data_IF_498972211593
#
_entry.id   IF_498972211593
#
_cell.length_a   1.000
_cell.length_b   1.000
_cell.length_c   1.000
_cell.angle_alpha   90.00
_cell.angle_beta   90.00
_cell.angle_gamma   90.00
#
_symmetry.space_group_name_H-M   'P 1'
#
loop_
_entity.id
_entity.type
_entity.pdbx_description
1 polymer ?
#
# COMPACT_ATOMS: atom_id res chain seq x y z
N UNK A 1 10.63 4.44 4.74
CA UNK A 1 9.60 3.38 4.45
C UNK A 1 9.79 2.29 4.08
N UNK A 2 11.38 1.72 3.81
CA UNK A 2 11.92 0.78 3.21
C UNK A 2 11.32 -0.31 3.04
N UNK A 3 11.02 -0.73 4.84
CA UNK A 3 10.72 -1.89 5.02
C UNK A 3 9.16 -2.83 4.88
N UNK A 4 8.34 -1.47 4.68
CA UNK A 4 6.99 -1.81 4.12
C UNK A 4 6.82 -2.04 2.22
N UNK A 5 7.45 -1.38 1.51
CA UNK A 5 7.99 -1.85 0.20
C UNK A 5 8.19 -2.89 -0.13
N UNK A 6 9.58 -3.95 0.89
CA UNK A 6 10.14 -4.98 0.43
C UNK A 6 9.06 -5.84 1.20
N UNK A 7 8.20 -5.53 2.18
CA UNK A 7 7.65 -6.89 2.68
C UNK A 7 6.44 -6.95 1.40
N UNK A 8 5.80 -5.47 0.93
CA UNK A 8 4.88 -5.93 -0.39
C UNK A 8 5.72 -6.35 -1.57
N UNK A 9 7.04 -6.11 -1.86
CA UNK A 9 7.66 -6.50 -2.82
C UNK A 9 8.01 -8.30 -3.39
N UNK A 10 8.27 -8.92 -1.48
CA UNK A 10 8.47 -10.12 -1.11
C UNK A 10 7.09 -10.84 -1.42
N UNK A 11 5.87 -10.07 -1.00
CA UNK A 11 5.10 -10.77 -1.14
C UNK A 11 4.08 -10.77 -2.28
N UNK A 12 3.70 -10.03 -3.43
CA UNK A 12 3.66 -9.95 -4.34
C UNK A 12 4.43 -9.71 -5.38
N UNK A 13 5.69 -9.62 -5.87
CA UNK A 13 6.68 -9.48 -6.34
C UNK A 13 5.77 -10.10 -7.73
N UNK A 14 4.96 -11.23 -7.78
CA UNK A 14 4.28 -11.64 -9.04
C UNK A 14 3.25 -10.75 -9.67
N UNK A 15 2.67 -9.71 -8.85
CA UNK A 15 1.87 -9.24 -9.49
C UNK A 15 2.46 -7.73 -9.33
N UNK A 16 3.51 -7.09 -10.37
CA UNK A 16 3.82 -5.90 -10.16
C UNK A 16 3.50 -4.46 -10.03
N UNK A 17 1.98 -4.82 -10.49
CA UNK A 17 0.68 -3.81 -10.57
C UNK A 17 0.26 -3.86 -9.53
N UNK A 18 0.11 -4.55 -8.85
CA UNK A 18 -0.51 -4.68 -7.51
C UNK A 18 0.82 -4.43 -6.28
N UNK A 19 1.55 -4.94 -6.31
CA UNK A 19 2.59 -3.83 -5.26
C UNK A 19 2.86 -2.67 -5.73
N UNK A 20 2.60 -2.29 -6.63
CA UNK A 20 2.91 -0.43 -6.40
C UNK A 20 1.43 -0.16 -6.15
N UNK A 21 0.11 -0.17 -6.56
CA UNK A 21 -0.91 0.58 -6.12
C UNK A 21 -0.94 0.23 -4.43
N UNK A 22 -0.45 -1.31 -4.06
CA UNK A 22 -0.71 -1.57 -2.58
C UNK A 22 0.22 -0.52 -1.89
N UNK A 23 1.98 -0.43 -2.20
CA UNK A 23 2.52 0.76 -1.80
C UNK A 23 2.02 2.64 -1.70
N UNK A 24 1.34 2.86 -2.87
CA UNK A 24 0.58 3.87 -2.88
C UNK A 24 -0.41 4.03 -1.73
N UNK A 25 -1.37 2.81 -1.70
CA UNK A 25 -2.28 2.99 -0.69
C UNK A 25 -1.86 2.81 0.75
N UNK A 26 -0.95 1.78 0.91
CA UNK A 26 -0.29 2.28 1.78
C UNK A 26 0.28 3.47 2.73
N UNK A 27 0.82 4.13 1.61
CA UNK A 27 1.75 5.70 2.08
C UNK A 27 0.42 6.52 1.89
N UNK A 28 -0.56 6.40 1.40
CA UNK A 28 -1.58 7.33 1.91
C UNK A 28 -2.73 6.82 3.34
N UNK A 29 -2.62 5.82 3.56
CA UNK A 29 -2.73 5.09 5.26
C UNK A 29 -2.04 5.41 6.22
N UNK A 30 -0.67 5.59 6.39
CA UNK A 30 -0.06 5.46 7.18
C UNK A 30 1.09 7.32 7.24
N UNK A 31 0.82 7.35 6.05
CA UNK A 31 1.78 8.91 5.98
C UNK A 31 0.98 10.07 6.89
N UNK A 32 -0.39 10.02 5.92
CA UNK A 32 -1.16 10.96 5.74
C UNK A 32 -0.70 11.98 4.95
N UNK A 33 -0.06 11.78 4.33
CA UNK A 33 0.51 12.93 3.14
C UNK A 33 -1.06 13.33 2.04
N UNK A 34 -0.69 14.71 1.54
CA UNK A 34 -1.40 14.87 0.52
C UNK A 34 -1.58 14.24 -0.74
N UNK A 35 -2.51 13.86 -1.60
CA UNK A 35 -1.92 12.93 -2.69
C UNK A 35 -1.54 13.58 -3.73
N UNK A 36 -1.32 14.77 -4.06
CA UNK A 36 -0.01 15.55 -4.60
C UNK A 36 1.32 15.06 -4.23
N UNK A 37 1.45 15.33 -3.01
CA UNK A 37 3.40 14.79 -2.84
C UNK A 37 3.27 13.22 -2.50
N UNK A 38 2.00 12.19 -2.63
CA UNK A 38 2.29 10.83 -3.03
C UNK A 38 2.64 10.77 -3.82
N UNK A 39 1.63 11.49 -5.29
CA UNK A 39 1.65 11.55 -6.41
C UNK A 39 3.01 11.79 -6.62
N UNK A 40 3.51 12.79 -6.52
CA UNK A 40 5.02 13.46 -6.96
C UNK A 40 6.00 11.97 -7.10
N UNK A 41 5.85 11.35 -5.62
CA UNK A 41 6.96 10.29 -4.98
C UNK A 41 6.76 8.94 -6.07
N UNK A 42 6.04 8.99 -6.75
CA UNK A 42 5.11 7.74 -7.49
C UNK A 42 5.58 8.16 -8.75
N UNK A 43 5.93 9.54 -9.74
CA UNK A 43 5.59 10.26 -10.77
C UNK A 43 4.21 10.18 -11.24
N UNK A 44 3.11 10.16 -10.62
CA UNK A 44 1.89 10.01 -11.03
C UNK A 44 1.01 11.02 -10.50
N UNK A 45 -0.29 11.47 -10.88
CA UNK A 45 -1.29 12.45 -10.59
C UNK A 45 -2.00 12.19 -9.34
N UNK A 46 -2.57 13.29 -8.65
CA UNK A 46 -3.14 13.52 -7.85
C UNK A 46 -4.32 12.45 -7.48
N UNK A 47 -5.01 12.66 -9.09
CA UNK A 47 -6.46 11.81 -9.90
C UNK A 47 -5.47 10.32 -9.63
N UNK A 48 -4.41 9.75 -10.48
CA UNK A 48 -3.62 8.68 -10.26
C UNK A 48 -3.99 8.19 -8.84
N UNK A 49 -3.14 8.54 -8.22
CA UNK A 49 -3.33 8.27 -6.70
C UNK A 49 -4.61 8.25 -6.48
N UNK A 50 -5.47 8.49 -6.47
CA UNK A 50 -7.08 8.43 -6.12
C UNK A 50 -7.85 6.83 -6.60
N UNK A 51 -7.24 6.84 -8.10
CA UNK A 51 -8.23 5.70 -8.58
C UNK A 51 -7.12 4.45 -8.25
N UNK A 52 -5.71 4.43 -8.21
CA UNK A 52 -5.08 3.22 -6.91
C UNK A 52 -5.55 3.19 -5.86
N UNK A 53 -5.68 3.92 -4.91
CA UNK A 53 -6.32 3.24 -3.85
C UNK A 53 -7.78 3.10 -3.78
N UNK A 54 -8.70 3.26 -4.48
CA UNK A 54 -9.95 3.20 -5.03
C UNK A 54 -9.79 2.00 -5.61
N UNK A 55 -8.59 1.37 -6.35
CA UNK A 55 -8.28 -0.19 -7.05
C UNK A 55 -8.45 -0.99 -6.12
N UNK A 56 -7.21 -0.42 -5.03
CA UNK A 56 -6.97 -1.58 -4.17
C UNK A 56 -8.42 -1.71 -2.88
N UNK A 57 -8.94 -0.76 -2.64
CA UNK A 57 -10.16 -1.35 -1.79
C UNK A 57 -10.90 -2.35 -2.88
N UNK A 58 -11.20 -1.81 -3.78
CA UNK A 58 -12.18 -2.73 -4.51
C UNK A 58 -11.62 -4.06 -4.52
N UNK A 59 -10.55 -4.89 -4.90
CA UNK A 59 -9.44 -5.68 -4.89
C UNK A 59 -10.28 -6.09 -3.43
N UNK A 60 -9.52 -5.39 -2.47
CA UNK A 60 -9.77 -6.04 -1.33
C UNK A 60 -11.13 -6.49 -0.88
N UNK A 61 -12.19 -5.61 -1.22
CA UNK A 61 -13.92 -6.11 -1.04
C UNK A 61 -13.83 -7.40 -1.73
N UNK A 62 -13.51 -7.37 -2.68
CA UNK A 62 -14.02 -8.67 -3.69
C UNK A 62 -13.19 -9.99 -2.90
N UNK A 63 -12.27 -9.83 -2.36
CA UNK A 63 -11.11 -10.51 -1.99
C UNK A 63 -10.79 -10.75 -0.39
N UNK A 64 -11.11 -11.44 0.20
CA UNK A 64 -11.44 -11.42 2.03
C UNK A 64 -10.04 -12.05 2.34
N UNK A 65 -9.01 -12.38 0.98
CA UNK A 65 -8.06 -13.68 1.70
C UNK A 65 -6.94 -12.46 1.34
N UNK A 66 -6.98 -11.43 0.20
CA UNK A 66 -6.37 -10.54 -0.26
C UNK A 66 -5.88 -9.26 1.12
N UNK A 67 -7.13 -8.97 1.60
CA UNK A 67 -7.48 -8.24 2.69
C UNK A 67 -6.99 -8.55 3.84
N UNK A 68 -7.41 -9.99 4.13
CA UNK A 68 -6.85 -10.32 5.34
C UNK A 68 -5.21 -10.69 5.33
N UNK A 69 -4.26 -10.72 4.59
CA UNK A 69 -3.33 -10.79 4.24
C UNK A 69 -2.17 -9.24 4.32
N UNK A 70 -3.09 -8.51 3.59
CA UNK A 70 -2.52 -7.03 3.91
C UNK A 70 -2.66 -6.64 5.24
N UNK A 71 -3.91 -6.95 6.11
CA UNK A 71 -4.22 -6.49 7.16
C UNK A 71 -3.18 -6.76 8.00
N UNK A 72 -3.06 -8.32 7.87
CA UNK A 72 -1.83 -8.84 9.01
C UNK A 72 -0.06 -8.76 8.30
N UNK A 73 -0.16 -7.95 7.00
CA UNK A 73 1.52 -7.17 7.12
C UNK A 73 1.41 -5.90 7.40
N UNK A 74 0.52 -5.48 7.66
CA UNK A 74 0.53 -4.09 8.13
C UNK A 74 0.15 -4.31 9.60
N UNK A 75 -0.17 -4.84 10.35
CA UNK A 75 -0.21 -5.05 11.56
C UNK A 75 1.62 -5.80 11.67
N UNK A 76 1.95 -6.58 11.64
CA UNK A 76 3.31 -6.81 11.70
C UNK A 76 4.21 -5.65 11.96
N UNK A 77 4.26 -4.87 10.45
CA UNK A 77 5.04 -3.74 10.63
C UNK A 77 4.60 -2.44 12.00
N UNK A 78 3.29 -2.59 11.69
CA UNK A 78 2.84 -1.41 12.96
C UNK A 78 3.58 -2.04 14.01
N UNK A 79 3.15 -3.16 14.64
CA UNK A 79 3.93 -4.02 16.06
C UNK A 79 5.59 -3.56 15.61
N UNK A 80 6.15 -3.64 14.63
CA UNK A 80 7.14 -3.56 14.59
C UNK A 80 8.08 -2.41 15.06
N UNK A 81 7.47 -1.76 14.66
CA UNK A 81 8.13 0.13 14.74
C UNK A 81 7.39 0.35 15.84
N UNK A 82 6.75 -0.23 17.28
CA UNK A 82 6.51 0.02 18.55
C UNK A 82 7.69 -1.32 19.48
N UNK A 83 8.87 -1.68 18.89
CA UNK A 83 9.81 -2.38 19.76
C UNK A 83 10.96 -1.43 19.83
N UNK A 84 11.18 -0.80 20.18
CA UNK A 84 12.28 -0.47 20.83
C UNK A 84 12.47 1.09 21.62
#
# INVERSE_FOLDING_TARGET
MPDIFHAIDSEFGNDSTLARVLKIYLCRQHTGEKLKAIGANFGISASAVSHACRRVKDRMRRNSKLRKKIEKMVKKLSLSRFKT
#
